data_IF_363727997281
#
_entry.id   IF_363727997281
#
_cell.length_a   1.000
_cell.length_b   1.000
_cell.length_c   1.000
_cell.angle_alpha   90.00
_cell.angle_beta   90.00
_cell.angle_gamma   90.00
#
_symmetry.space_group_name_H-M   'P 1'
#
loop_
_entity.id
_entity.type
_entity.pdbx_description
1 polymer ?
#
# COMPACT_ATOMS: atom_id res chain seq x y z
N UNK A 1 -2.16 95.52 -26.68
CA UNK A 1 -0.98 95.73 -27.62
C UNK A 1 0.09 94.85 -27.02
N UNK A 2 0.40 93.50 -27.66
CA UNK A 2 -0.21 92.33 -28.85
C UNK A 2 0.05 91.02 -28.44
N UNK A 3 -0.17 90.03 -28.94
CA UNK A 3 -0.72 89.46 -30.40
C UNK A 3 -0.31 88.20 -30.85
N UNK A 4 -0.82 87.39 -31.27
CA UNK A 4 0.05 85.94 -31.57
C UNK A 4 -0.11 84.74 -30.66
N UNK A 5 -0.13 83.83 -30.71
CA UNK A 5 -0.97 82.97 -31.21
C UNK A 5 -0.30 81.09 -31.54
N UNK A 6 -0.99 80.36 -31.47
CA UNK A 6 -0.28 79.09 -31.23
C UNK A 6 0.43 78.60 -32.47
N UNK A 7 1.50 77.62 -31.98
CA UNK A 7 1.62 76.93 -34.40
C UNK A 7 0.96 75.49 -34.27
N UNK A 8 0.47 75.63 -35.29
CA UNK A 8 -0.10 74.25 -36.31
C UNK A 8 0.76 73.84 -36.73
N UNK A 9 0.45 72.19 -36.60
CA UNK A 9 1.08 70.71 -37.49
C UNK A 9 1.92 70.73 -38.01
N UNK A 10 2.92 69.71 -37.83
CA UNK A 10 3.16 68.16 -39.30
C UNK A 10 3.38 67.55 -38.21
N UNK A 11 3.30 65.81 -38.81
CA UNK A 11 2.30 65.30 -40.42
C UNK A 11 1.90 64.29 -39.87
N UNK A 12 0.70 63.65 -40.21
CA UNK A 12 0.11 62.52 -40.20
C UNK A 12 0.93 61.32 -41.32
N UNK A 13 1.37 60.50 -40.35
CA UNK A 13 1.97 58.95 -41.24
C UNK A 13 1.53 58.15 -41.41
N UNK A 14 0.17 57.30 -41.79
CA UNK A 14 -0.90 56.81 -41.93
C UNK A 14 -0.42 55.34 -42.47
N UNK A 15 -0.39 54.07 -41.00
CA UNK A 15 -0.18 52.91 -41.45
C UNK A 15 -0.70 52.27 -42.31
N UNK A 16 -0.60 51.98 -43.48
CA UNK A 16 -0.64 50.97 -44.41
C UNK A 16 -0.58 49.76 -44.33
N UNK A 17 -1.61 48.62 -43.71
CA UNK A 17 -0.91 47.61 -44.03
C UNK A 17 -0.97 46.62 -45.59
N UNK A 18 0.21 46.05 -45.65
CA UNK A 18 0.86 44.99 -46.39
C UNK A 18 1.54 44.06 -46.14
N UNK A 19 1.40 43.13 -46.38
CA UNK A 19 2.51 41.62 -45.88
C UNK A 19 3.31 41.26 -46.68
N UNK A 20 4.60 41.19 -46.07
CA UNK A 20 5.65 41.19 -46.73
C UNK A 20 6.04 39.32 -47.13
N UNK A 21 6.64 38.62 -47.76
CA UNK A 21 6.17 37.34 -48.07
C UNK A 21 7.64 37.00 -46.91
N UNK A 22 7.10 35.89 -46.61
CA UNK A 22 8.64 34.80 -45.81
C UNK A 22 9.22 34.26 -47.02
N UNK A 23 10.25 34.63 -46.87
CA UNK A 23 12.05 33.59 -46.68
C UNK A 23 11.42 32.47 -46.19
N UNK A 24 11.83 31.03 -46.59
CA UNK A 24 11.68 30.02 -45.50
C UNK A 24 12.91 29.98 -44.46
N UNK A 25 12.03 29.93 -43.54
CA UNK A 25 13.16 29.77 -42.20
C UNK A 25 13.38 28.49 -42.25
N UNK A 26 14.46 27.97 -42.24
CA UNK A 26 15.27 26.92 -41.81
C UNK A 26 14.74 26.29 -40.53
N UNK A 27 14.06 25.47 -40.64
CA UNK A 27 13.30 24.90 -39.39
C UNK A 27 14.27 24.26 -39.33
N UNK A 28 14.79 24.76 -37.74
CA UNK A 28 15.42 24.33 -36.14
C UNK A 28 14.92 23.42 -36.11
N UNK A 29 15.75 22.33 -36.03
CA UNK A 29 15.42 21.09 -36.02
C UNK A 29 15.22 21.18 -34.13
N UNK A 30 14.21 21.08 -33.45
CA UNK A 30 14.13 21.04 -32.11
C UNK A 30 14.99 20.44 -31.30
N UNK A 31 15.27 20.49 -30.31
CA UNK A 31 15.92 19.66 -29.27
C UNK A 31 15.89 18.29 -28.93
N UNK A 32 16.31 16.81 -30.13
CA UNK A 32 15.93 15.96 -29.92
C UNK A 32 15.67 15.22 -28.58
N UNK A 33 14.36 14.73 -28.33
CA UNK A 33 14.17 14.28 -27.01
C UNK A 33 15.39 13.32 -26.60
N UNK A 34 16.10 13.28 -25.53
CA UNK A 34 17.23 12.63 -24.99
C UNK A 34 16.49 11.38 -25.00
N UNK A 35 17.40 10.57 -25.38
CA UNK A 35 16.92 8.93 -24.98
C UNK A 35 16.50 9.27 -23.50
N UNK A 36 14.86 8.17 -23.15
CA UNK A 36 14.56 8.10 -21.60
C UNK A 36 16.37 7.18 -21.45
N UNK A 37 16.96 8.04 -20.45
CA UNK A 37 17.51 7.45 -19.54
C UNK A 37 17.11 5.77 -19.31
N UNK A 38 18.55 5.19 -19.19
CA UNK A 38 18.03 3.25 -19.41
C UNK A 38 17.46 3.11 -17.69
N UNK A 39 16.70 3.00 -17.55
CA UNK A 39 15.84 2.50 -15.80
C UNK A 39 17.15 1.42 -15.23
N UNK A 40 17.38 1.93 -14.22
CA UNK A 40 18.40 1.28 -13.44
C UNK A 40 17.75 -0.36 -13.20
N UNK A 41 18.77 -1.73 -12.96
CA UNK A 41 18.59 -2.52 -12.86
C UNK A 41 18.20 -3.21 -11.85
N UNK A 42 17.19 -3.60 -11.16
CA UNK A 42 16.30 -3.78 -10.31
C UNK A 42 16.22 -5.46 -9.85
N UNK A 43 16.47 -5.83 -8.51
CA UNK A 43 16.57 -6.95 -7.75
C UNK A 43 15.10 -6.95 -6.85
N UNK A 44 14.17 -7.61 -7.72
CA UNK A 44 13.17 -7.88 -6.61
C UNK A 44 12.82 -8.84 -5.30
N UNK A 45 12.80 -8.26 -4.50
CA UNK A 45 12.60 -8.90 -2.83
C UNK A 45 11.13 -9.02 -2.52
N UNK A 46 10.93 -10.09 -2.40
CA UNK A 46 9.22 -10.50 -2.08
C UNK A 46 9.24 -10.68 -0.49
N UNK A 47 8.35 -9.79 -0.27
CA UNK A 47 8.20 -9.84 1.27
C UNK A 47 6.81 -9.17 1.63
N UNK A 48 6.36 -9.65 3.07
CA UNK A 48 4.85 -9.58 3.53
C UNK A 48 4.60 -8.30 3.93
N UNK A 49 3.68 -7.46 3.76
CA UNK A 49 3.40 -6.39 4.65
C UNK A 49 3.89 -6.10 5.79
N UNK A 50 3.90 -7.02 6.66
CA UNK A 50 4.42 -6.58 7.92
C UNK A 50 5.56 -6.35 7.88
N UNK A 51 6.67 -6.98 7.12
CA UNK A 51 7.93 -6.71 6.83
C UNK A 51 8.57 -5.74 5.77
N UNK A 52 7.26 -4.43 5.37
CA UNK A 52 7.52 -3.34 4.29
C UNK A 52 8.73 -2.62 4.98
N UNK A 53 8.96 -2.53 6.98
CA UNK A 53 10.13 -1.79 7.38
C UNK A 53 9.46 -0.28 7.72
N UNK A 54 8.25 -0.28 7.66
CA UNK A 54 7.84 1.02 7.86
C UNK A 54 8.43 1.55 9.01
N UNK A 55 8.09 0.88 10.44
CA UNK A 55 8.40 1.41 11.59
C UNK A 55 10.38 1.29 11.60
N UNK A 56 11.02 0.80 10.80
CA UNK A 56 12.18 1.16 11.09
C UNK A 56 13.16 2.35 10.35
N UNK A 57 11.94 2.59 9.30
CA UNK A 57 12.44 4.12 8.81
C UNK A 57 11.71 5.38 9.84
N UNK A 58 10.72 5.26 11.11
CA UNK A 58 10.81 6.24 12.00
C UNK A 58 12.03 6.57 12.84
N UNK A 59 13.11 5.44 13.01
CA UNK A 59 14.31 5.58 14.07
C UNK A 59 15.09 6.68 13.62
N UNK A 60 15.18 7.29 12.08
CA UNK A 60 16.20 8.30 11.69
C UNK A 60 16.05 9.59 12.12
N UNK A 61 17.19 10.15 12.31
CA UNK A 61 17.41 11.40 12.97
C UNK A 61 16.92 12.65 12.15
N UNK A 62 15.69 13.38 12.27
CA UNK A 62 15.54 14.81 10.94
C UNK A 62 16.46 15.53 11.32
N UNK A 63 17.20 16.36 10.28
CA UNK A 63 17.62 17.57 9.95
C UNK A 63 16.82 18.69 10.09
N UNK A 64 17.13 19.50 11.76
CA UNK A 64 16.40 20.90 11.24
C UNK A 64 16.83 22.25 10.54
N UNK A 65 16.49 22.35 10.27
CA UNK A 65 16.65 23.86 9.01
C UNK A 65 15.82 24.97 9.50
N UNK A 66 16.80 25.89 9.49
CA UNK A 66 15.95 27.12 9.64
C UNK A 66 15.08 27.73 8.40
N UNK A 67 14.14 27.86 8.47
CA UNK A 67 13.37 28.22 7.07
C UNK A 67 13.17 29.45 7.40
N UNK A 68 13.45 30.64 6.18
CA UNK A 68 12.96 31.94 6.70
C UNK A 68 11.48 31.87 6.27
N UNK A 69 10.54 32.49 6.61
CA UNK A 69 8.75 32.48 6.65
C UNK A 69 8.66 34.07 5.62
N UNK A 70 8.39 33.71 4.40
CA UNK A 70 8.09 35.34 3.42
C UNK A 70 6.38 35.37 4.12
N UNK A 71 5.78 36.56 3.13
CA UNK A 71 4.23 36.63 3.48
C UNK A 71 4.27 35.71 2.42
N UNK A 72 2.88 35.27 2.84
CA UNK A 72 1.55 34.23 2.54
C UNK A 72 2.65 33.02 2.28
N UNK A 73 3.73 32.53 2.65
CA UNK A 73 4.33 30.78 2.95
C UNK A 73 2.67 30.03 3.08
N UNK A 74 2.66 29.20 2.49
CA UNK A 74 1.18 28.44 2.79
C UNK A 74 -0.41 29.25 2.31
N UNK A 75 -0.15 29.90 2.08
CA UNK A 75 -1.83 30.70 2.36
C UNK A 75 -1.56 31.76 0.67
N UNK A 76 -0.69 31.23 0.26
CA UNK A 76 -0.74 32.21 -1.31
C UNK A 76 -1.57 31.45 -1.95
N UNK A 77 -2.64 32.21 -2.70
CA UNK A 77 -4.04 31.38 -3.24
C UNK A 77 -3.07 30.93 -5.04
N UNK A 78 -2.34 31.49 -5.74
CA UNK A 78 -1.33 31.20 -6.81
C UNK A 78 -0.20 30.81 -6.43
N UNK A 79 0.05 30.06 -5.12
CA UNK A 79 1.53 29.61 -4.94
C UNK A 79 0.26 27.56 -4.45
N UNK A 80 1.24 26.17 -5.94
CA UNK A 80 1.20 25.35 -5.52
C UNK A 80 1.32 25.59 -4.79
N UNK A 81 0.77 24.84 -3.09
CA UNK A 81 1.10 24.06 -1.78
C UNK A 81 1.68 22.96 -2.18
N UNK A 82 1.75 22.34 -2.99
CA UNK A 82 2.11 20.99 -3.17
C UNK A 82 3.44 21.36 -3.93
N UNK A 83 4.58 21.64 -2.89
CA UNK A 83 5.92 21.22 -3.31
C UNK A 83 6.82 19.78 -2.80
N UNK A 84 5.58 18.89 -3.00
CA UNK A 84 5.86 17.21 -2.44
C UNK A 84 5.10 16.68 -3.59
N UNK A 85 4.99 17.44 -4.63
CA UNK A 85 4.05 17.14 -5.85
C UNK A 85 5.09 16.43 -7.26
N UNK A 86 4.97 15.04 -7.61
CA UNK A 86 5.78 14.49 -8.71
C UNK A 86 4.97 14.36 -9.27
N UNK A 87 3.94 14.82 -10.81
CA UNK A 87 3.52 14.42 -12.02
C UNK A 87 2.36 13.84 -10.88
N UNK A 88 2.16 12.64 -11.69
CA UNK A 88 1.17 11.80 -11.63
C UNK A 88 1.08 11.41 -10.33
N UNK A 89 1.83 11.28 -8.87
CA UNK A 89 1.82 10.97 -7.87
C UNK A 89 1.19 11.50 -6.39
N UNK A 90 0.32 11.00 -6.06
CA UNK A 90 -0.50 11.72 -5.19
C UNK A 90 0.09 11.58 -3.61
N UNK A 91 0.62 12.70 -2.55
CA UNK A 91 1.59 11.99 -1.97
C UNK A 91 0.02 11.88 -0.54
N UNK A 92 -0.44 10.97 0.55
CA UNK A 92 -1.03 10.46 1.16
C UNK A 92 -0.72 10.56 2.36
N UNK A 93 -1.33 10.90 4.02
CA UNK A 93 -0.86 11.47 5.11
C UNK A 93 -1.33 9.93 5.55
N UNK A 94 -1.20 9.28 6.77
CA UNK A 94 -1.40 8.15 7.48
C UNK A 94 -2.01 8.39 8.25
N UNK A 95 -2.64 8.25 9.49
CA UNK A 95 -3.39 8.61 10.75
C UNK A 95 -2.25 8.78 11.65
N UNK A 96 -1.36 7.50 11.88
CA UNK A 96 0.33 7.51 12.73
C UNK A 96 1.09 8.56 12.19
N UNK A 97 0.99 9.62 11.22
CA UNK A 97 1.99 11.11 10.59
C UNK A 97 2.90 10.46 9.20
N UNK A 98 3.24 8.74 9.44
CA UNK A 98 4.15 8.97 8.32
C UNK A 98 3.13 9.29 6.62
N UNK A 99 3.92 9.57 5.52
CA UNK A 99 3.83 9.92 4.62
C UNK A 99 3.65 8.50 3.15
N UNK A 100 2.82 8.59 2.41
CA UNK A 100 2.93 7.08 1.16
C UNK A 100 2.69 7.75 0.05
N UNK A 101 3.02 7.47 -0.78
CA UNK A 101 2.66 8.45 -2.46
C UNK A 101 1.83 6.96 -3.00
N UNK A 102 0.92 7.14 -3.75
CA UNK A 102 -0.09 6.37 -4.76
C UNK A 102 0.26 7.18 -6.40
N UNK A 103 0.39 6.00 -6.95
CA UNK A 103 0.65 6.61 -8.30
C UNK A 103 -1.15 5.67 -8.67
N UNK A 104 -2.34 6.41 -9.10
CA UNK A 104 -3.26 5.86 -9.82
C UNK A 104 -3.23 5.11 -10.89
N UNK A 105 -2.73 5.41 -12.00
CA UNK A 105 -2.85 4.56 -12.97
C UNK A 105 -2.31 3.78 -13.48
N UNK A 106 -1.20 3.46 -12.57
CA UNK A 106 -0.15 1.75 -12.55
C UNK A 106 -0.94 1.19 -11.20
N UNK A 107 -1.75 2.09 -10.12
CA UNK A 107 -1.90 1.38 -9.14
C UNK A 107 -0.80 0.86 -8.05
N UNK A 108 -0.16 1.85 -7.93
CA UNK A 108 1.62 1.24 -7.24
C UNK A 108 1.29 2.05 -5.97
N UNK A 109 1.35 1.83 -4.54
CA UNK A 109 1.67 2.62 -3.41
C UNK A 109 3.43 2.50 -3.18
N UNK A 110 3.65 3.17 -2.48
CA UNK A 110 4.91 3.16 -1.54
C UNK A 110 5.17 3.61 -0.42
N UNK A 111 6.40 3.52 0.50
CA UNK A 111 6.33 4.15 1.31
C UNK A 111 7.84 5.93 0.98
N UNK A 112 8.16 5.12 0.26
CA UNK A 112 9.62 5.63 -0.35
C UNK A 112 9.39 7.05 -0.79
N UNK A 113 9.97 8.23 -0.61
CA UNK A 113 10.13 9.39 -1.09
C UNK A 113 10.37 9.62 -2.46
N UNK A 114 9.36 9.31 -3.30
CA UNK A 114 9.53 9.80 -4.61
C UNK A 114 9.95 10.76 -5.11
N UNK A 115 9.91 11.72 -4.40
CA UNK A 115 10.55 12.87 -4.67
C UNK A 115 12.49 13.05 -4.70
N UNK A 116 12.91 12.05 -4.61
CA UNK A 116 14.48 11.34 -4.99
C UNK A 116 13.98 10.68 -6.06
N UNK A 117 14.92 11.26 -7.14
CA UNK A 117 14.24 10.89 -8.35
C UNK A 117 15.30 9.64 -8.77
N UNK A 118 16.21 8.84 -7.85
CA UNK A 118 16.87 7.91 -7.92
C UNK A 118 15.88 6.74 -7.15
N UNK A 119 15.01 6.98 -5.56
CA UNK A 119 14.04 6.58 -5.36
C UNK A 119 12.68 6.42 -6.79
N UNK A 120 12.58 7.13 -7.20
CA UNK A 120 11.80 7.19 -8.49
C UNK A 120 12.03 6.17 -9.75
N UNK A 121 13.35 6.28 -9.95
CA UNK A 121 13.57 5.56 -11.44
C UNK A 121 13.61 4.39 -11.02
N UNK A 122 13.69 3.60 -9.30
CA UNK A 122 14.21 2.26 -8.96
C UNK A 122 12.79 1.97 -9.03
N UNK A 123 11.34 2.73 -8.48
CA UNK A 123 9.93 2.23 -9.10
C UNK A 123 9.59 2.14 -9.94
N UNK A 124 10.02 3.03 -10.95
CA UNK A 124 9.54 2.55 -12.51
C UNK A 124 10.17 1.29 -12.79
N UNK A 125 11.87 1.30 -12.53
CA UNK A 125 12.21 -0.39 -13.41
C UNK A 125 11.59 -1.61 -12.63
N UNK A 126 11.47 -1.23 -10.79
CA UNK A 126 10.34 -2.09 -10.45
C UNK A 126 8.58 -2.56 -11.37
N UNK A 127 8.33 -1.42 -11.81
CA UNK A 127 7.20 -1.53 -12.46
C UNK A 127 7.16 -2.11 -13.39
N UNK A 128 8.17 -1.89 -14.41
CA UNK A 128 8.76 -2.65 -15.97
C UNK A 128 8.91 -4.24 -15.50
N UNK A 129 9.86 -4.53 -14.54
CA UNK A 129 10.47 -5.59 -14.08
C UNK A 129 8.83 -6.48 -13.71
N UNK A 130 8.04 -6.29 -12.73
CA UNK A 130 6.96 -6.58 -12.87
C UNK A 130 6.21 -7.28 -13.82
N UNK A 131 5.94 -5.91 -14.70
CA UNK A 131 4.78 -6.47 -16.25
C UNK A 131 5.94 -7.34 -16.91
N UNK A 132 6.87 -7.53 -16.74
CA UNK A 132 7.66 -8.49 -17.63
C UNK A 132 7.48 -9.77 -16.75
N UNK A 133 7.37 -9.89 -15.82
CA UNK A 133 6.78 -11.11 -14.89
C UNK A 133 5.21 -11.49 -14.84
N UNK A 134 4.75 -10.64 -15.26
CA UNK A 134 3.47 -11.01 -14.59
C UNK A 134 3.15 -11.15 -16.17
N UNK A 135 3.93 -10.96 -17.50
CA UNK A 135 3.39 -11.29 -18.71
C UNK A 135 3.99 -12.43 -18.69
N UNK A 136 5.59 -13.72 -18.08
CA UNK A 136 5.67 -14.95 -17.71
C UNK A 136 4.03 -15.68 -17.32
N UNK A 137 3.61 -15.39 -16.54
CA UNK A 137 2.53 -15.56 -15.45
C UNK A 137 0.95 -15.75 -16.14
N UNK A 138 0.55 -14.88 -16.96
CA UNK A 138 -0.33 -13.86 -17.83
C UNK A 138 0.24 -13.46 -18.80
N UNK A 139 0.03 -14.49 -19.72
CA UNK A 139 0.48 -14.25 -21.29
C UNK A 139 -0.82 -13.08 -21.97
N UNK A 140 -0.32 -12.57 -22.86
CA UNK A 140 -0.91 -11.24 -23.56
C UNK A 140 -2.37 -11.87 -24.69
N UNK A 141 -2.02 -12.92 -25.00
CA UNK A 141 -3.07 -13.66 -26.23
C UNK A 141 -4.28 -14.42 -24.59
N UNK A 142 -3.47 -14.55 -23.90
CA UNK A 142 -4.59 -15.35 -22.45
C UNK A 142 -5.50 -14.10 -21.88
N UNK A 143 -4.64 -13.45 -21.32
CA UNK A 143 -5.32 -11.97 -20.86
C UNK A 143 -6.75 -11.59 -21.72
N UNK A 144 -6.08 -11.25 -23.06
CA UNK A 144 -6.99 -10.48 -24.01
C UNK A 144 -8.17 -11.46 -24.44
N UNK A 145 -7.82 -12.73 -24.50
CA UNK A 145 -8.93 -13.65 -24.41
C UNK A 145 -10.02 -13.97 -23.57
N UNK A 146 -9.52 -14.08 -22.46
CA UNK A 146 -10.04 -14.36 -21.10
C UNK A 146 -10.89 -13.96 -20.38
N UNK A 147 -10.09 -12.59 -20.48
CA UNK A 147 -10.53 -11.50 -19.29
C UNK A 147 -11.89 -10.85 -19.63
N UNK A 148 -12.18 -10.27 -21.00
CA UNK A 148 -13.37 -10.08 -21.33
C UNK A 148 -14.64 -11.06 -21.31
N UNK A 149 -13.85 -12.26 -21.20
CA UNK A 149 -15.51 -13.50 -20.92
C UNK A 149 -15.84 -12.95 -19.06
N UNK A 150 -14.61 -13.13 -18.72
CA UNK A 150 -14.58 -13.26 -16.83
C UNK A 150 -14.83 -11.94 -16.55
N UNK A 151 -14.26 -10.76 -16.99
CA UNK A 151 -14.83 -9.45 -16.63
C UNK A 151 -14.63 -8.20 -17.44
N UNK A 152 -15.99 -8.51 -17.95
CA UNK A 152 -16.55 -7.52 -19.21
C UNK A 152 -16.57 -6.27 -18.66
N UNK A 153 -16.81 -5.91 -17.06
CA UNK A 153 -16.44 -4.53 -16.36
C UNK A 153 -15.20 -3.85 -16.61
N UNK A 154 -14.07 -4.69 -16.81
CA UNK A 154 -12.86 -4.19 -17.09
C UNK A 154 -12.00 -3.90 -18.61
N UNK A 155 -11.95 -2.61 -18.49
CA UNK A 155 -11.30 -2.36 -20.05
C UNK A 155 -9.79 -3.14 -19.67
N UNK A 156 -9.22 -3.96 -20.66
CA UNK A 156 -8.32 -4.41 -20.57
C UNK A 156 -7.05 -3.64 -21.00
N UNK A 157 -6.31 -3.11 -20.42
CA UNK A 157 -4.63 -2.49 -20.47
C UNK A 157 -3.82 -3.20 -20.43
N UNK A 158 -3.46 -3.52 -21.75
CA UNK A 158 -1.98 -4.44 -22.11
C UNK A 158 -1.25 -4.25 -22.03
N UNK A 159 -0.15 -2.61 -21.79
CA UNK A 159 0.65 -1.72 -21.62
C UNK A 159 1.08 -1.52 -20.14
N UNK A 160 0.28 -1.61 -19.50
CA UNK A 160 -0.15 -1.86 -17.88
C UNK A 160 0.43 -3.37 -16.89
N UNK A 161 0.76 -3.03 -15.95
CA UNK A 161 1.66 -4.77 -15.04
C UNK A 161 0.09 -5.26 -14.57
N UNK A 162 -0.45 -4.54 -14.81
CA UNK A 162 -2.14 -5.06 -13.78
C UNK A 162 -3.52 -5.28 -14.43
N UNK A 163 -3.00 -5.03 -16.17
CA UNK A 163 -3.63 -5.16 -17.35
C UNK A 163 -5.32 -4.48 -17.32
N UNK A 164 -5.21 -3.39 -16.36
CA UNK A 164 -6.42 -2.72 -15.87
C UNK A 164 -7.20 -3.33 -15.04
N UNK A 165 -7.20 -4.76 -13.96
CA UNK A 165 -7.61 -5.03 -13.07
C UNK A 165 -7.55 -3.78 -11.71
N UNK A 166 -8.80 -3.26 -11.48
CA UNK A 166 -8.61 -2.13 -10.62
C UNK A 166 -8.59 -2.62 -9.07
N UNK A 167 -8.24 -3.71 -8.71
CA UNK A 167 -8.31 -5.12 -7.35
C UNK A 167 -7.12 -4.89 -7.18
N UNK A 168 -5.81 -4.73 -8.15
CA UNK A 168 -4.51 -5.19 -7.66
C UNK A 168 -4.02 -3.65 -7.79
N UNK A 169 -3.28 -4.18 -6.73
CA UNK A 169 -2.26 -2.90 -6.64
C UNK A 169 -0.87 -3.59 -5.30
N UNK A 170 0.24 -2.95 -6.57
CA UNK A 170 1.13 -3.28 -6.06
C UNK A 170 1.90 -2.45 -5.44
N UNK A 171 2.79 -3.12 -4.03
CA UNK A 171 3.56 -1.69 -3.32
C UNK A 171 4.60 -2.34 -3.41
N UNK A 172 5.93 -1.11 -3.06
CA UNK A 172 6.96 -1.41 -3.40
C UNK A 172 7.47 -0.26 -2.04
N UNK A 173 9.13 -0.81 -2.17
CA UNK A 173 10.00 -0.30 -0.73
C UNK A 173 11.28 -0.32 -1.22
N UNK A 174 11.82 0.73 -1.77
CA UNK A 174 13.13 0.83 -2.16
C UNK A 174 14.26 0.68 -0.99
N UNK A 175 14.71 -0.32 -0.92
CA UNK A 175 15.97 -0.58 0.18
C UNK A 175 16.88 0.40 0.00
N UNK A 176 17.81 -0.02 -1.21
CA UNK A 176 18.74 0.77 -1.91
C UNK A 176 18.86 1.23 -3.25
N UNK A 177 18.58 2.38 -3.42
CA UNK A 177 18.36 2.95 -4.70
C UNK A 177 19.59 2.84 -5.81
N UNK A 178 20.76 2.77 -4.83
CA UNK A 178 22.19 2.41 -5.82
C UNK A 178 22.19 1.37 -6.42
N UNK A 179 21.49 0.22 -5.19
CA UNK A 179 22.10 -1.19 -6.02
C UNK A 179 20.38 -1.87 -6.62
N UNK A 180 19.23 -1.01 -7.06
CA UNK A 180 18.44 -1.66 -7.00
C UNK A 180 17.38 -2.09 -6.49
N UNK A 181 17.57 -2.87 -5.19
CA UNK A 181 17.30 -3.52 -4.24
C UNK A 181 15.77 -2.49 -3.66
N UNK A 182 14.82 -3.63 -4.25
CA UNK A 182 13.21 -3.59 -3.81
C UNK A 182 12.83 -3.96 -3.13
N UNK A 183 11.97 -4.35 -2.17
CA UNK A 183 11.08 -5.35 -1.37
C UNK A 183 9.76 -5.32 -2.23
N UNK A 184 9.10 -5.76 -2.44
CA UNK A 184 7.63 -5.93 -3.30
C UNK A 184 6.03 -7.05 -2.97
N UNK A 185 5.44 -6.98 -2.99
CA UNK A 185 4.15 -7.82 -3.19
C UNK A 185 2.97 -7.09 -3.78
N UNK A 186 1.80 -7.98 -4.65
CA UNK A 186 0.98 -7.15 -4.96
C UNK A 186 -0.60 -7.51 -3.99
N UNK A 187 -1.30 -6.90 -3.52
CA UNK A 187 -2.49 -7.06 -2.99
C UNK A 187 -3.63 -7.18 -4.02
N UNK A 188 -4.30 -8.28 -3.40
CA UNK A 188 -5.75 -7.90 -4.28
C UNK A 188 -6.71 -7.57 -3.43
N UNK A 189 -7.48 -6.73 -3.72
CA UNK A 189 -8.83 -6.14 -3.05
C UNK A 189 -9.54 -7.18 -3.37
N UNK A 190 -10.34 -7.80 -3.94
CA UNK A 190 -11.23 -8.68 -4.46
C UNK A 190 -11.23 -9.98 -3.36
N UNK A 191 -10.07 -10.37 -3.49
CA UNK A 191 -10.21 -11.76 -2.85
C UNK A 191 -9.12 -11.23 -1.42
N UNK A 192 -9.06 -9.91 -0.97
CA UNK A 192 -8.73 -9.60 0.21
C UNK A 192 -7.11 -10.49 0.80
N UNK A 193 -6.39 -10.79 -0.30
CA UNK A 193 -5.25 -11.24 -0.33
C UNK A 193 -4.10 -11.00 -1.06
N UNK A 194 -2.88 -11.12 -0.52
CA UNK A 194 -1.51 -10.85 -1.09
C UNK A 194 -0.46 -11.68 -1.78
N UNK A 195 0.02 -11.63 -2.69
CA UNK A 195 0.37 -12.42 -3.91
C UNK A 195 1.98 -12.27 -4.35
N UNK A 196 2.72 -12.71 -4.66
CA UNK A 196 4.16 -12.34 -5.52
C UNK A 196 4.22 -13.11 -6.70
N UNK A 197 5.17 -12.34 -7.64
CA UNK A 197 5.72 -12.76 -9.33
C UNK A 197 6.98 -13.32 -8.90
N UNK A 198 7.09 -14.34 -8.19
CA UNK A 198 8.65 -14.81 -8.63
C UNK A 198 8.70 -16.05 -9.44
N UNK A 199 9.70 -15.95 -10.31
CA UNK A 199 10.11 -16.80 -11.11
C UNK A 199 11.37 -17.22 -10.58
N UNK A 200 11.09 -18.48 -10.19
CA UNK A 200 12.63 -18.84 -9.45
C UNK A 200 13.09 -19.92 -11.11
N UNK A 201 13.63 -19.20 -11.58
CA UNK A 201 14.89 -19.81 -12.81
C UNK A 201 15.38 -20.35 -12.38
N UNK A 202 16.04 -20.87 -11.68
CA UNK A 202 17.20 -22.04 -10.95
C UNK A 202 16.53 -22.98 -10.85
N UNK A 203 14.63 -23.27 -10.40
CA UNK A 203 14.34 -24.30 -10.42
C UNK A 203 14.10 -24.66 -11.15
N UNK A 204 15.09 -26.16 -11.42
CA UNK A 204 14.92 -27.26 -12.58
C UNK A 204 13.52 -27.98 -12.12
N UNK A 205 13.04 -27.89 -11.00
CA UNK A 205 11.87 -28.75 -10.25
C UNK A 205 10.59 -28.07 -10.56
N UNK A 206 10.19 -26.67 -10.67
CA UNK A 206 8.86 -25.89 -10.63
C UNK A 206 9.59 -24.25 -10.12
N UNK A 207 9.13 -23.57 -11.80
CA UNK A 207 9.63 -22.31 -11.75
C UNK A 207 8.27 -21.60 -11.47
N UNK A 208 8.15 -20.88 -10.16
CA UNK A 208 7.12 -20.25 -10.03
C UNK A 208 6.52 -20.10 -8.59
N UNK A 209 7.63 -20.82 -7.33
CA UNK A 209 6.79 -21.34 -6.62
C UNK A 209 8.03 -20.86 -5.39
N UNK A 210 6.99 -19.60 -4.97
CA UNK A 210 7.50 -18.92 -3.86
C UNK A 210 7.10 -19.85 -2.37
N UNK A 211 8.65 -20.03 -1.93
CA UNK A 211 9.00 -20.89 -0.29
C UNK A 211 8.00 -19.53 0.69
N UNK A 212 7.39 -20.28 1.39
CA UNK A 212 7.24 -19.48 2.93
C UNK A 212 8.28 -19.40 3.52
N UNK A 213 9.37 -20.54 3.77
CA UNK A 213 10.65 -19.85 4.54
C UNK A 213 11.43 -18.46 3.58
N UNK A 214 11.24 -18.52 2.21
CA UNK A 214 11.95 -16.95 2.05
C UNK A 214 11.25 -15.60 2.21
N UNK A 215 9.69 -16.16 2.96
CA UNK A 215 8.95 -15.00 3.03
C UNK A 215 9.42 -14.41 4.77
N UNK A 216 10.19 -15.93 5.54
CA UNK A 216 10.02 -15.90 6.94
C UNK A 216 9.00 -16.17 7.70
N UNK A 217 8.05 -16.56 6.89
CA UNK A 217 6.81 -17.39 7.36
C UNK A 217 6.54 -18.74 8.08
N UNK A 218 6.55 -18.81 9.18
CA UNK A 218 6.33 -20.32 10.02
C UNK A 218 5.34 -20.67 8.98
N UNK A 219 5.32 -22.29 8.87
CA UNK A 219 4.97 -23.36 8.06
C UNK A 219 3.25 -23.35 8.55
N UNK A 220 2.68 -24.12 7.17
CA UNK A 220 0.62 -23.93 7.78
C UNK A 220 0.26 -25.41 7.74
N UNK A 221 -0.75 -25.52 8.69
CA UNK A 221 -1.44 -27.00 8.41
C UNK A 221 -1.92 -27.21 7.48
N UNK A 222 -2.81 -26.23 6.23
CA UNK A 222 -3.43 -26.48 5.14
C UNK A 222 -3.61 -25.07 4.44
N UNK A 223 -3.85 -25.20 3.16
CA UNK A 223 -4.13 -24.05 2.07
C UNK A 223 -5.33 -23.28 2.62
N UNK A 224 -6.11 -23.58 3.11
CA UNK A 224 -7.11 -22.40 4.22
C UNK A 224 -6.60 -21.50 5.12
N UNK A 225 -5.58 -22.48 6.28
CA UNK A 225 -4.86 -21.48 7.24
C UNK A 225 -3.92 -20.60 6.47
N UNK A 226 -3.46 -20.87 5.04
CA UNK A 226 -2.41 -20.10 4.78
C UNK A 226 -3.08 -18.97 4.39
N UNK A 227 -4.22 -19.39 3.16
CA UNK A 227 -5.51 -18.37 2.69
C UNK A 227 -5.71 -17.38 4.39
N UNK A 228 -6.14 -17.57 5.11
CA UNK A 228 -6.11 -16.67 6.41
C UNK A 228 -5.06 -16.17 6.52
N UNK A 229 -3.62 -16.78 6.57
CA UNK A 229 -2.76 -15.82 7.07
C UNK A 229 -2.51 -14.48 6.12
N UNK A 230 -2.84 -15.02 4.80
CA UNK A 230 -2.49 -13.92 3.72
C UNK A 230 -3.75 -13.35 3.65
N UNK A 231 -5.01 -13.12 4.19
CA UNK A 231 -5.98 -12.06 4.10
C UNK A 231 -5.60 -11.38 5.24
N UNK A 232 -4.83 -11.87 6.60
CA UNK A 232 -4.64 -10.87 7.72
C UNK A 232 -3.14 -10.01 6.98
N UNK A 233 -2.36 -10.55 6.47
CA UNK A 233 -1.40 -9.29 5.71
C UNK A 233 -1.89 -8.45 4.43
N UNK A 234 -3.30 -8.57 3.82
CA UNK A 234 -4.05 -7.96 3.21
C UNK A 234 -4.86 -6.90 4.16
N UNK A 235 -5.19 -7.11 5.53
CA UNK A 235 -5.89 -6.18 6.22
C UNK A 235 -4.62 -5.29 7.09
N UNK A 236 -2.98 -5.84 6.89
CA UNK A 236 -1.91 -4.90 7.34
C UNK A 236 -1.31 -4.00 5.86
N UNK A 237 -1.82 -4.29 5.22
CA UNK A 237 -1.50 -3.65 4.09
C UNK A 237 -2.68 -2.56 3.40
N UNK A 238 -3.89 -2.63 3.88
CA UNK A 238 -5.22 -1.56 3.95
C UNK A 238 -4.72 -0.79 5.01
N UNK A 239 -4.56 -1.46 6.35
CA UNK A 239 -3.90 -0.50 7.62
C UNK A 239 -2.73 0.42 6.91
N UNK A 240 -1.71 0.29 6.36
CA UNK A 240 -0.70 0.87 6.20
C UNK A 240 -1.32 1.75 4.88
N UNK A 241 -1.71 1.50 3.77
CA UNK A 241 -2.25 2.43 2.90
C UNK A 241 -3.40 2.73 2.84
N UNK A 242 -4.63 3.53 3.43
CA UNK A 242 -5.96 3.59 3.55
C UNK A 242 -6.37 4.83 3.89
N UNK A 243 -5.67 6.07 3.04
CA UNK A 243 -6.34 7.07 2.46
C UNK A 243 -6.58 7.53 0.95
N UNK A 244 -6.20 6.53 0.11
CA UNK A 244 -6.36 6.43 -1.24
C UNK A 244 -7.22 5.89 -1.54
N UNK A 245 -7.60 4.49 -1.15
CA UNK A 245 -8.88 3.48 -1.52
C UNK A 245 -9.91 3.38 -0.34
N UNK A 246 -11.31 2.96 -0.95
CA UNK A 246 -11.97 2.54 0.06
C UNK A 246 -11.55 1.04 0.29
N UNK A 247 -11.96 0.67 1.93
CA UNK A 247 -11.90 -0.77 1.89
C UNK A 247 -13.08 -1.55 1.07
N UNK A 248 -12.69 -2.71 1.03
CA UNK A 248 -13.98 -3.56 0.63
C UNK A 248 -15.30 -3.81 0.84
N UNK A 249 -16.25 -3.56 0.15
CA UNK A 249 -17.36 -3.58 0.34
C UNK A 249 -17.76 -4.34 1.61
N UNK A 250 -18.91 -3.97 2.28
CA UNK A 250 -19.21 -4.66 3.77
C UNK A 250 -17.95 -4.90 4.38
N UNK A 251 -16.87 -4.65 4.49
CA UNK A 251 -15.68 -4.84 5.80
C UNK A 251 -16.40 -3.69 6.99
N UNK A 252 -16.75 -3.62 7.01
CA UNK A 252 -17.37 -2.69 8.43
C UNK A 252 -18.30 -3.58 9.27
N UNK A 253 -19.37 -3.94 8.31
CA UNK A 253 -20.37 -5.05 8.70
C UNK A 253 -20.02 -5.84 9.25
N UNK A 254 -19.14 -6.85 8.29
CA UNK A 254 -18.58 -7.90 8.66
C UNK A 254 -17.85 -7.76 10.17
N UNK A 255 -17.50 -6.67 10.24
CA UNK A 255 -16.57 -6.32 11.86
C UNK A 255 -17.51 -6.09 12.62
N UNK A 256 -18.36 -5.26 12.48
CA UNK A 256 -19.70 -5.29 13.93
C UNK A 256 -19.86 -6.86 13.94
N UNK A 257 -20.61 -7.92 12.70
CA UNK A 257 -21.05 -8.90 13.01
C UNK A 257 -20.09 -9.88 13.73
N UNK A 258 -18.90 -9.78 13.38
CA UNK A 258 -17.67 -10.62 13.97
C UNK A 258 -18.16 -9.77 15.82
N UNK A 259 -18.23 -8.69 16.26
CA UNK A 259 -18.24 -8.47 17.34
C UNK A 259 -19.38 -8.56 18.46
N UNK A 260 -20.43 -8.43 17.31
CA UNK A 260 -21.73 -8.88 18.11
C UNK A 260 -21.28 -11.07 18.45
N UNK A 261 -20.83 -11.71 17.64
CA UNK A 261 -20.90 -13.03 17.83
C UNK A 261 -19.89 -12.93 19.08
N UNK A 262 -19.15 -12.69 18.73
CA UNK A 262 -17.61 -12.52 19.83
C UNK A 262 -18.51 -11.92 20.88
N UNK A 263 -19.04 -10.85 20.93
CA UNK A 263 -19.72 -10.88 22.47
C UNK A 263 -21.07 -11.83 22.97
N UNK A 264 -21.62 -12.83 21.94
CA UNK A 264 -21.90 -13.56 22.41
C UNK A 264 -21.47 -15.01 22.74
N UNK A 265 -20.39 -15.22 22.01
CA UNK A 265 -19.38 -16.33 22.62
C UNK A 265 -19.10 -16.61 24.02
N UNK A 266 -18.23 -14.94 24.11
CA UNK A 266 -17.80 -14.33 25.10
C UNK A 266 -18.57 -14.22 26.56
N UNK A 267 -19.63 -14.33 26.19
CA UNK A 267 -20.71 -14.34 27.90
C UNK A 267 -21.55 -15.94 27.99
N UNK A 268 -21.52 -16.68 26.98
CA UNK A 268 -22.05 -18.05 26.81
C UNK A 268 -21.06 -18.87 27.00
N UNK A 269 -20.09 -18.76 26.61
CA UNK A 269 -18.54 -19.95 26.84
C UNK A 269 -17.56 -19.23 27.85
N UNK A 270 -17.72 -20.49 28.99
CA UNK A 270 -16.22 -19.65 29.75
C UNK A 270 -15.06 -19.99 28.86
N UNK A 271 -14.71 -20.57 28.05
CA UNK A 271 -13.58 -21.14 27.67
C UNK A 271 -13.26 -20.74 25.96
N UNK A 272 -14.25 -19.98 25.74
CA UNK A 272 -13.52 -19.54 24.42
C UNK A 272 -12.75 -18.65 23.87
N UNK A 273 -12.53 -18.44 22.67
CA UNK A 273 -11.30 -18.82 21.98
C UNK A 273 -11.26 -16.84 21.33
N UNK A 274 -11.92 -16.12 21.84
CA UNK A 274 -12.18 -14.67 21.32
C UNK A 274 -10.68 -14.37 22.48
N UNK A 275 -9.84 -13.40 22.20
CA UNK A 275 -8.98 -12.96 22.80
C UNK A 275 -9.04 -11.91 23.42
N UNK A 276 -10.28 -10.85 22.66
CA UNK A 276 -10.50 -9.72 23.21
C UNK A 276 -11.77 -9.91 23.98
N UNK A 277 -11.97 -8.82 25.52
CA UNK A 277 -12.74 -8.74 26.07
C UNK A 277 -14.36 -8.24 26.10
N UNK A 278 -15.52 -8.32 26.88
CA UNK A 278 -16.56 -8.15 26.17
C UNK A 278 -16.81 -6.70 26.23
N UNK A 279 -15.91 -5.82 26.93
CA UNK A 279 -15.94 -4.45 27.26
C UNK A 279 -15.55 -4.07 25.72
N UNK A 280 -13.99 -4.80 25.63
CA UNK A 280 -13.80 -4.05 24.40
C UNK A 280 -14.35 -4.39 23.19
N UNK A 281 -15.19 -5.32 22.81
CA UNK A 281 -15.94 -5.30 21.86
C UNK A 281 -17.51 -4.48 21.81
N UNK A 282 -17.70 -4.23 23.23
CA UNK A 282 -18.52 -3.77 22.80
C UNK A 282 -18.42 -1.80 22.70
N UNK A 283 -17.05 -1.22 23.27
CA UNK A 283 -17.03 -0.19 22.64
C UNK A 283 -16.45 -0.17 20.93
N UNK A 284 -15.90 -1.45 20.27
CA UNK A 284 -16.03 -1.51 19.30
C UNK A 284 -16.81 -0.90 18.39
N UNK A 285 -18.11 -1.64 18.81
CA UNK A 285 -19.00 -1.46 18.07
C UNK A 285 -19.64 0.21 18.26
N UNK A 286 -19.19 0.42 19.30
CA UNK A 286 -20.00 1.86 19.92
C UNK A 286 -19.51 2.70 18.62
N UNK A 287 -17.87 2.87 18.66
CA UNK A 287 -17.19 3.68 18.08
C UNK A 287 -17.36 3.71 16.54
N UNK A 288 -18.38 2.35 15.96
CA UNK A 288 -18.29 2.14 14.36
C UNK A 288 -19.97 1.98 14.13
N UNK A 289 -20.83 2.82 15.10
CA UNK A 289 -22.09 3.48 15.01
C UNK A 289 -22.10 4.91 14.88
N UNK A 290 -21.24 5.54 15.24
CA UNK A 290 -20.86 6.88 14.89
C UNK A 290 -20.63 6.96 13.02
N UNK A 291 -21.53 7.96 12.52
CA UNK A 291 -21.16 8.25 11.01
C UNK A 291 -20.00 8.89 10.96
N UNK A 292 -19.53 8.43 9.65
CA UNK A 292 -17.80 9.93 9.69
C UNK A 292 -18.35 10.09 8.28
N UNK A 293 -18.73 11.47 7.87
CA UNK A 293 -18.93 11.36 6.92
C UNK A 293 -18.39 12.64 6.38
N UNK A 294 -17.37 12.86 6.72
CA UNK A 294 -15.86 13.90 6.45
C UNK A 294 -15.02 13.40 5.51
N UNK A 295 -14.82 13.71 4.29
CA UNK A 295 -14.18 12.91 3.89
C UNK A 295 -12.58 12.61 4.23
N UNK A 296 -11.81 13.64 5.21
CA UNK A 296 -10.57 13.77 5.57
C UNK A 296 -10.58 12.89 6.62
N UNK A 297 -11.56 12.36 7.37
CA UNK A 297 -12.01 11.24 8.37
C UNK A 297 -11.54 9.56 7.91
N UNK A 298 -11.44 9.52 6.33
CA UNK A 298 -12.24 7.97 5.75
C UNK A 298 -11.10 7.30 5.98
N UNK A 299 -9.42 8.24 5.66
CA UNK A 299 -8.57 7.32 5.88
C UNK A 299 -8.22 6.97 7.10
N UNK A 300 -8.32 7.44 8.52
CA UNK A 300 -8.66 7.22 9.73
C UNK A 300 -9.59 5.95 10.01
N UNK A 301 -10.78 6.18 9.64
CA UNK A 301 -11.85 5.09 9.67
C UNK A 301 -11.01 4.09 9.05
N UNK A 302 -10.26 3.85 7.71
CA UNK A 302 -10.05 2.52 7.09
C UNK A 302 -9.03 2.19 7.87
N UNK A 303 -7.85 2.76 8.62
CA UNK A 303 -6.78 2.24 9.04
C UNK A 303 -7.38 1.68 10.21
N UNK A 304 -8.36 2.09 11.27
CA UNK A 304 -8.52 1.80 12.41
C UNK A 304 -9.26 0.05 11.91
N UNK A 305 -10.39 0.47 10.78
CA UNK A 305 -10.90 -1.11 10.87
C UNK A 305 -10.22 -1.81 10.60
N UNK A 306 -8.73 -1.69 9.50
CA UNK A 306 -7.93 -2.58 8.86
C UNK A 306 -7.25 -3.47 10.25
N UNK A 307 -7.09 -2.37 10.86
CA UNK A 307 -5.84 -3.12 12.29
C UNK A 307 -7.24 -3.86 13.23
N UNK A 308 -8.29 -3.52 13.07
CA UNK A 308 -8.57 -4.14 13.80
C UNK A 308 -8.93 -5.72 13.25
N UNK A 309 -9.49 -5.98 11.85
CA UNK A 309 -9.31 -6.82 11.33
C UNK A 309 -7.84 -7.57 11.40
N UNK A 310 -6.76 -7.24 11.16
CA UNK A 310 -5.29 -7.77 11.24
C UNK A 310 -5.06 -8.10 12.67
N UNK A 311 -5.36 -7.59 13.63
CA UNK A 311 -4.75 -7.42 14.77
C UNK A 311 -5.59 -8.55 16.27
N UNK A 312 -6.93 -7.99 15.69
CA UNK A 312 -8.30 -9.10 16.15
C UNK A 312 -8.29 -10.08 16.06
N UNK A 313 -9.04 -10.68 14.60
CA UNK A 313 -9.62 -11.26 13.93
C UNK A 313 -8.38 -12.32 13.38
N UNK A 314 -7.90 -11.40 12.31
CA UNK A 314 -6.56 -12.26 11.84
C UNK A 314 -5.98 -13.09 12.79
N UNK A 315 -5.52 -12.19 13.81
CA UNK A 315 -4.84 -13.53 15.00
C UNK A 315 -5.36 -14.22 15.78
N UNK A 316 -6.73 -14.04 16.40
CA UNK A 316 -7.25 -15.08 16.56
C UNK A 316 -7.84 -16.52 15.53
N UNK A 317 -7.96 -15.93 14.47
CA UNK A 317 -8.43 -16.94 13.53
C UNK A 317 -7.00 -17.92 13.12
N UNK A 318 -5.84 -17.27 12.88
CA UNK A 318 -4.94 -18.03 12.70
C UNK A 318 -4.12 -18.64 13.98
N UNK A 319 -4.41 -18.21 15.16
CA UNK A 319 -4.03 -19.07 16.12
C UNK A 319 -4.45 -20.25 16.76
N UNK A 320 -6.08 -20.18 16.28
CA UNK A 320 -7.02 -21.24 16.65
C UNK A 320 -7.37 -22.13 15.42
N UNK A 321 -6.64 -22.28 14.45
CA UNK A 321 -6.84 -22.45 13.40
C UNK A 321 -8.05 -22.50 12.58
N UNK A 322 -8.55 -21.10 12.69
CA UNK A 322 -10.00 -21.31 12.01
C UNK A 322 -10.39 -21.30 10.39
N UNK A 323 -11.22 -22.80 10.10
CA UNK A 323 -11.93 -22.88 9.24
C UNK A 323 -10.98 -24.47 8.78
N UNK A 324 -10.29 -24.80 9.84
CA UNK A 324 -10.01 -26.07 9.17
C UNK A 324 -10.57 -27.39 10.34
N UNK A 325 -10.29 -27.98 9.90
CA UNK A 325 -11.55 -29.68 11.17
C UNK A 325 -10.78 -29.51 12.19
N UNK A 326 -9.31 -29.23 12.36
CA UNK A 326 -8.75 -29.75 13.82
C UNK A 326 -8.57 -28.23 14.47
N UNK A 327 -9.65 -27.34 14.40
CA UNK A 327 -9.64 -25.89 14.90
C UNK A 327 -9.86 -26.21 16.31
N UNK A 328 -9.26 -25.30 16.94
CA UNK A 328 -9.45 -25.13 17.99
C UNK A 328 -10.85 -24.65 18.64
N UNK A 329 -11.91 -25.03 19.04
CA UNK A 329 -12.99 -24.69 19.82
C UNK A 329 -12.79 -24.09 20.97
N UNK A 330 -11.91 -24.20 21.99
CA UNK A 330 -11.94 -24.09 23.58
C UNK A 330 -10.43 -23.55 23.78
N UNK A 331 -10.11 -22.45 24.69
CA UNK A 331 -8.67 -22.30 24.79
C UNK A 331 -8.25 -23.62 25.74
N UNK A 332 -8.61 -24.51 26.27
CA UNK A 332 -8.12 -25.40 26.96
C UNK A 332 -7.71 -26.48 26.15
N UNK A 333 -7.88 -26.35 24.79
CA UNK A 333 -7.43 -27.62 23.77
C UNK A 333 -5.88 -27.03 23.31
N UNK A 334 -5.06 -28.32 23.57
CA UNK A 334 -3.70 -27.87 22.69
C UNK A 334 -3.73 -28.76 21.64
N UNK A 335 -3.23 -27.75 20.56
CA UNK A 335 -3.01 -28.27 19.59
C UNK A 335 -2.05 -28.46 18.54
N UNK A 336 -0.66 -27.56 19.41
CA UNK A 336 0.63 -28.17 18.55
C UNK A 336 1.32 -29.02 19.50
N UNK A 337 1.22 -30.51 18.61
CA UNK A 337 1.83 -31.19 19.51
C UNK A 337 3.46 -31.24 19.12
N UNK A 338 4.01 -30.12 20.20
CA UNK A 338 5.03 -30.10 20.94
C UNK A 338 4.34 -31.49 22.13
N UNK A 339 5.16 -32.57 21.99
CA UNK A 339 4.66 -33.00 23.32
C UNK A 339 4.97 -32.15 24.21
N UNK A 340 4.06 -31.86 24.81
CA UNK A 340 4.69 -31.73 26.68
C UNK A 340 5.84 -33.18 26.74
N UNK A 341 6.67 -33.06 26.75
CA UNK A 341 7.58 -33.53 27.55
C UNK A 341 7.34 -32.99 28.77
N UNK A 342 6.66 -33.67 29.39
CA UNK A 342 6.81 -33.41 30.90
C UNK A 342 8.33 -33.02 31.41
N UNK A 343 9.04 -32.07 31.04
CA UNK A 343 9.85 -31.30 31.42
C UNK A 343 9.58 -31.50 33.07
N UNK A 344 10.24 -32.58 33.31
CA UNK A 344 9.90 -32.86 34.97
C UNK A 344 10.42 -31.88 35.38
N UNK A 345 9.49 -30.77 36.24
CA UNK A 345 9.87 -29.54 36.44
C UNK A 345 11.27 -29.15 37.52
N UNK A 346 12.15 -28.76 36.69
CA UNK A 346 13.71 -28.51 37.44
C UNK A 346 13.22 -28.04 39.04
N UNK A 347 13.75 -29.27 40.05
CA UNK A 347 13.91 -29.32 41.40
C UNK A 347 13.55 -28.05 42.18
N UNK A 348 14.26 -26.81 41.35
CA UNK A 348 14.00 -25.16 41.52
C UNK A 348 12.86 -24.97 41.74
N UNK A 349 12.13 -24.80 40.51
CA UNK A 349 10.72 -24.29 40.35
C UNK A 349 9.97 -25.01 41.30
N UNK A 350 10.44 -26.21 41.97
CA UNK A 350 9.94 -26.90 42.88
C UNK A 350 9.69 -26.38 44.27
N UNK A 351 11.13 -26.04 44.38
CA UNK A 351 11.19 -24.83 45.75
C UNK A 351 10.53 -23.45 46.25
N UNK A 352 10.54 -22.91 44.60
CA UNK A 352 9.92 -21.67 44.46
C UNK A 352 8.55 -21.79 44.67
N UNK A 353 7.66 -22.31 44.22
CA UNK A 353 6.36 -23.38 44.19
C UNK A 353 5.96 -23.18 46.13
N UNK A 354 6.96 -23.92 46.49
CA UNK A 354 6.32 -24.15 47.63
C UNK A 354 7.13 -23.23 49.26
N UNK A 355 7.81 -21.94 48.60
CA UNK A 355 8.12 -20.69 49.58
C UNK A 355 7.49 -19.98 49.15
N UNK A 356 6.81 -19.37 47.78
CA UNK A 356 5.03 -18.09 47.62
C UNK A 356 3.74 -18.82 48.04
N UNK A 357 3.54 -19.35 48.07
CA UNK A 357 2.42 -20.21 48.44
C UNK A 357 2.11 -20.44 50.16
N UNK A 358 2.25 -19.48 51.08
CA UNK A 358 1.68 -19.07 52.21
C UNK A 358 1.86 -18.00 52.41
#
# INVERSE_FOLDING_TARGET
>A
MDGEGPPVFTDVSTVTDEPQPMSPTTAAAGPALLPDAALPAVTLLPVVPKDLGRYEAADRHVKAYNYTVGPLLFCDPLYPINRDRRGQWERHIHPEGNPYFYHGDQQVVTLCDIIDDGVNDCVKAVVAEVGRRMRVHRPQDSITRDLPSSRPDVEVQINQWHYGIPEWELCINVVDAKKGECRYYIADWSKRCVFWLEDDADSDSNPGVLDLDKLKLKPKSSWDHLRTMFEGHFWKHAEFFSCHRNLPPGSLDELKAWCLWATIDRLTCYDSTVSSTVEDLQIFMQLFDHKWDHPLARGSLHAAVARLWNTRISVDRQHNLHGEHSARLSRHQSRFSQAYHHYTLHWTLHLISKKFLF
#
